data_IF_899720913628
#
_entry.id   IF_899720913628
#
_cell.length_a   1.000
_cell.length_b   1.000
_cell.length_c   1.000
_cell.angle_alpha   90.00
_cell.angle_beta   90.00
_cell.angle_gamma   90.00
#
_symmetry.space_group_name_H-M   'P 1'
#
loop_
_entity.id
_entity.type
_entity.pdbx_description
1 polymer ?
#
# COMPACT_ATOMS: atom_id res chain seq x y z
N UNK A 1 -12.38 -7.16 -4.47
CA UNK A 1 -13.25 -6.36 -5.58
C UNK A 1 -14.69 -7.27 -5.82
N UNK A 2 -14.70 -8.88 -5.91
CA UNK A 2 -15.97 -9.39 -6.04
C UNK A 2 -16.63 -9.46 -4.97
N UNK A 3 -16.38 -8.95 -3.17
CA UNK A 3 -17.36 -8.66 -2.41
C UNK A 3 -17.73 -7.19 -2.28
N UNK A 4 -17.14 -5.98 -3.66
CA UNK A 4 -17.75 -4.86 -3.24
C UNK A 4 -18.61 -5.05 -3.76
N UNK A 5 -18.88 -5.39 -5.33
CA UNK A 5 -19.58 -5.88 -6.53
C UNK A 5 -20.97 -6.44 -5.80
N UNK A 6 -20.91 -7.45 -5.18
CA UNK A 6 -21.74 -8.33 -4.62
C UNK A 6 -22.17 -7.51 -3.52
N UNK A 7 -21.96 -6.74 -2.38
CA UNK A 7 -22.23 -6.53 -1.54
C UNK A 7 -23.35 -4.78 -2.27
N UNK A 8 -22.73 -4.30 -2.80
CA UNK A 8 -23.60 -3.80 -3.82
C UNK A 8 -25.37 -3.93 -3.93
N UNK A 9 -25.20 -4.74 -5.00
CA UNK A 9 -26.04 -5.24 -5.52
C UNK A 9 -26.92 -5.80 -4.90
N UNK A 10 -26.50 -6.80 -3.17
CA UNK A 10 -27.11 -7.49 -2.11
C UNK A 10 -27.83 -6.16 -1.37
N UNK A 11 -27.21 -5.01 -1.29
CA UNK A 11 -27.68 -4.09 -0.53
C UNK A 11 -28.83 -3.11 -1.38
N UNK A 12 -28.75 -3.29 -2.27
CA UNK A 12 -30.07 -2.78 -3.59
C UNK A 12 -31.06 -3.68 -3.68
N UNK A 13 -31.02 -4.74 -3.74
CA UNK A 13 -32.12 -6.29 -3.85
C UNK A 13 -32.63 -6.00 -2.27
N UNK A 14 -32.04 -5.93 -1.20
CA UNK A 14 -32.57 -6.10 0.14
C UNK A 14 -33.37 -4.98 0.63
N UNK A 15 -33.06 -3.79 0.19
CA UNK A 15 -34.10 -2.63 0.45
C UNK A 15 -35.15 -2.08 -0.80
N UNK A 16 -35.32 -3.15 -1.25
CA UNK A 16 -35.92 -2.60 -2.67
C UNK A 16 -35.74 -1.58 -3.52
N UNK A 17 -34.12 -0.95 -3.59
CA UNK A 17 -34.04 0.08 -4.05
C UNK A 17 -34.77 1.05 -3.49
N UNK A 18 -35.26 1.55 -2.59
CA UNK A 18 -36.11 2.55 -2.03
C UNK A 18 -35.12 3.41 -1.06
N UNK A 19 -34.41 3.12 -0.47
CA UNK A 19 -33.85 4.13 0.67
C UNK A 19 -31.98 3.54 0.24
N UNK A 20 -31.46 3.10 -0.47
CA UNK A 20 -30.30 3.66 -1.33
C UNK A 20 -30.16 4.58 -1.88
N UNK A 21 -29.47 5.45 -1.82
CA UNK A 21 -29.62 6.36 -2.65
C UNK A 21 -28.33 7.38 -3.51
N UNK A 22 -27.05 6.12 -2.83
CA UNK A 22 -26.05 6.50 -3.32
C UNK A 22 -25.10 5.71 -2.82
N UNK A 23 -23.55 5.67 -2.60
CA UNK A 23 -22.47 5.31 -2.59
C UNK A 23 -21.70 6.21 -2.27
N UNK A 24 -20.34 6.31 -1.16
CA UNK A 24 -19.56 7.27 -0.37
C UNK A 24 -18.23 6.10 0.29
N UNK A 25 -17.26 7.37 -0.03
CA UNK A 25 -16.25 6.60 0.68
C UNK A 25 -15.17 7.51 1.89
N UNK A 26 -15.42 7.48 2.63
CA UNK A 26 -14.26 7.96 4.11
C UNK A 26 -12.92 7.16 3.92
N UNK A 27 -12.16 7.41 2.73
CA UNK A 27 -11.03 7.27 2.94
C UNK A 27 -10.11 7.78 4.33
N UNK A 28 -9.40 7.41 5.25
CA UNK A 28 -8.86 7.66 6.58
C UNK A 28 -7.13 7.76 6.15
N UNK A 29 -6.80 6.92 4.71
CA UNK A 29 -5.15 7.49 4.51
C UNK A 29 -5.17 8.32 3.33
N UNK A 30 -3.98 8.20 3.33
CA UNK A 30 -3.52 9.30 2.11
C UNK A 30 -3.25 8.41 0.54
N UNK A 31 -2.94 6.76 0.94
CA UNK A 31 -3.45 6.48 -0.13
C UNK A 31 -4.54 5.60 -0.61
N UNK A 32 -4.88 5.99 -2.09
CA UNK A 32 -5.85 5.78 -2.86
C UNK A 32 -5.42 4.36 -3.60
N UNK A 33 -6.13 3.69 -3.21
CA UNK A 33 -6.60 2.65 -4.03
C UNK A 33 -7.18 2.86 -5.69
N UNK A 34 -6.58 2.93 -6.96
CA UNK A 34 -7.61 3.90 -7.79
C UNK A 34 -8.59 2.88 -8.31
N UNK A 35 -7.82 1.26 -8.22
CA UNK A 35 -9.32 0.29 -8.59
C UNK A 35 -10.29 0.39 -8.19
N UNK A 36 -10.35 0.34 -6.85
CA UNK A 36 -10.99 0.04 -5.88
C UNK A 36 -12.37 1.18 -5.60
N UNK A 37 -11.61 2.67 -5.80
CA UNK A 37 -12.41 3.65 -5.77
C UNK A 37 -13.03 3.76 -7.22
N UNK A 38 -12.60 3.68 -8.22
CA UNK A 38 -13.19 3.40 -9.66
C UNK A 38 -14.36 2.17 -9.71
N UNK A 39 -13.96 1.41 -9.33
CA UNK A 39 -14.89 0.21 -9.31
C UNK A 39 -16.07 0.70 -8.07
N UNK A 40 -16.19 1.36 -6.85
CA UNK A 40 -16.93 1.58 -6.06
C UNK A 40 -17.82 2.81 -7.01
N UNK A 41 -17.10 3.96 -7.50
CA UNK A 41 -17.89 4.86 -7.77
C UNK A 41 -18.74 4.36 -9.39
N UNK A 42 -18.17 3.40 -9.90
CA UNK A 42 -19.00 3.00 -10.84
C UNK A 42 -20.40 2.26 -11.22
N UNK A 43 -20.62 1.37 -9.95
CA UNK A 43 -21.55 0.99 -9.61
C UNK A 43 -22.54 1.04 -9.59
N UNK A 44 -22.96 2.25 -9.27
CA UNK A 44 -24.09 3.17 -9.03
C UNK A 44 -24.94 3.34 -10.54
N UNK A 45 -23.58 3.68 -11.63
CA UNK A 45 -24.16 3.72 -12.99
C UNK A 45 -24.19 2.69 -13.46
N UNK A 46 -24.32 1.23 -13.03
CA UNK A 46 -24.68 0.14 -13.75
C UNK A 46 -25.64 -0.70 -13.05
N UNK A 47 -26.78 -0.85 -13.79
CA UNK A 47 -28.14 -1.29 -13.40
C UNK A 47 -28.14 -2.62 -13.12
N UNK A 48 -27.12 -3.65 -13.97
CA UNK A 48 -27.12 -4.95 -13.53
C UNK A 48 -25.75 -5.80 -13.27
N UNK A 49 -25.55 -6.38 -12.40
CA UNK A 49 -24.34 -7.19 -11.62
C UNK A 49 -23.88 -7.70 -12.82
N UNK A 50 -22.45 -7.61 -12.75
CA UNK A 50 -21.13 -7.51 -13.70
C UNK A 50 -20.15 -8.38 -13.05
N UNK A 51 -19.22 -8.67 -13.92
CA UNK A 51 -17.96 -9.92 -13.59
C UNK A 51 -16.85 -8.48 -13.24
N UNK A 52 -15.92 -8.93 -12.10
CA UNK A 52 -15.55 -8.28 -11.89
C UNK A 52 -13.89 -8.18 -12.94
N UNK A 53 -13.89 -9.36 -13.47
CA UNK A 53 -12.45 -9.88 -14.26
C UNK A 53 -13.60 -9.20 -15.40
N UNK A 54 -14.19 -8.89 -16.12
CA UNK A 54 -14.68 -8.23 -17.48
C UNK A 54 -14.63 -6.61 -17.31
N UNK A 55 -14.86 -6.36 -15.67
CA UNK A 55 -14.63 -4.36 -15.83
C UNK A 55 -13.39 -4.46 -15.53
N UNK A 56 -12.45 -5.32 -14.82
CA UNK A 56 -10.88 -5.17 -14.52
C UNK A 56 -10.45 -4.82 -15.95
N UNK A 57 -10.95 -5.49 -17.17
CA UNK A 57 -10.46 -5.90 -18.81
C UNK A 57 -10.44 -4.14 -19.07
N UNK A 58 -11.56 -3.55 -19.08
CA UNK A 58 -12.08 -2.40 -19.40
C UNK A 58 -11.15 -1.46 -18.61
N UNK A 59 -11.37 -1.28 -17.39
CA UNK A 59 -10.69 -0.50 -16.53
C UNK A 59 -9.15 -0.51 -16.99
N UNK A 60 -8.56 -1.64 -17.18
CA UNK A 60 -7.12 -1.62 -17.73
C UNK A 60 -6.57 -0.64 -19.05
N UNK A 61 -7.29 -1.02 -19.49
CA UNK A 61 -7.81 -0.63 -21.11
C UNK A 61 -7.39 1.06 -21.15
N UNK A 62 -8.55 1.49 -20.90
CA UNK A 62 -8.98 2.88 -19.74
C UNK A 62 -7.74 3.55 -19.45
N UNK A 63 -7.40 2.97 -18.56
CA UNK A 63 -6.19 3.55 -17.31
C UNK A 63 -4.96 3.25 -17.94
N UNK A 64 -4.56 2.66 -19.01
CA UNK A 64 -3.11 2.64 -20.11
C UNK A 64 -3.45 2.66 -21.38
N UNK A 65 -5.09 3.53 -21.68
CA UNK A 65 -5.17 4.11 -23.22
C UNK A 65 -4.78 2.70 -24.12
N UNK A 66 -4.66 1.38 -24.02
CA UNK A 66 -4.30 0.73 -25.02
C UNK A 66 -4.95 -0.44 -24.65
N UNK A 67 -5.22 -1.52 -25.41
CA UNK A 67 -4.98 -2.94 -25.17
C UNK A 67 -4.02 -3.58 -24.43
N UNK A 68 -4.04 -3.99 -23.30
CA UNK A 68 -3.18 -4.47 -21.95
C UNK A 68 -2.79 -6.03 -22.59
N UNK A 69 -1.53 -6.07 -22.17
CA UNK A 69 -1.00 -7.54 -22.79
C UNK A 69 -1.64 -8.76 -21.64
N UNK A 70 -1.42 -9.65 -22.52
CA UNK A 70 -1.92 -10.76 -21.44
C UNK A 70 -0.88 -10.94 -19.85
N UNK A 71 0.34 -10.66 -19.68
CA UNK A 71 1.05 -10.13 -18.93
C UNK A 71 0.55 -9.46 -17.63
N UNK A 72 0.10 -8.11 -18.31
CA UNK A 72 -0.81 -7.50 -17.01
C UNK A 72 -2.12 -7.87 -17.20
N UNK A 73 -2.67 -8.43 -17.66
CA UNK A 73 -4.26 -9.41 -17.29
C UNK A 73 -3.81 -10.05 -16.38
N UNK A 74 -2.60 -11.14 -16.46
CA UNK A 74 -2.70 -12.24 -15.13
C UNK A 74 -2.60 -11.47 -14.01
N UNK A 75 -1.34 -10.55 -14.34
CA UNK A 75 -0.82 -9.67 -12.58
C UNK A 75 -1.93 -9.17 -12.03
N UNK A 76 -2.49 -8.35 -13.02
CA UNK A 76 -4.45 -7.93 -12.24
C UNK A 76 -4.91 -8.91 -11.67
N UNK A 77 -5.24 -9.66 -12.16
CA UNK A 77 -6.10 -11.04 -11.75
C UNK A 77 -5.67 -11.92 -10.64
N UNK A 78 -4.47 -12.21 -10.60
CA UNK A 78 -3.66 -12.58 -9.50
C UNK A 78 -3.41 -10.98 -8.31
N UNK A 79 -3.55 -10.24 -8.31
CA UNK A 79 -3.91 -9.32 -7.36
C UNK A 79 -5.61 -9.39 -6.74
N UNK A 80 -6.58 -9.46 -8.12
CA UNK A 80 -7.71 -9.50 -7.94
C UNK A 80 -8.36 -10.76 -6.76
N UNK A 81 -7.58 -12.04 -7.13
CA UNK A 81 -8.27 -12.87 -6.50
C UNK A 81 -7.30 -13.11 -5.22
N UNK A 82 -6.43 -11.89 -4.58
CA UNK A 82 -5.44 -12.54 -3.65
C UNK A 82 -5.51 -10.99 -2.80
N UNK A 83 -4.56 -9.94 -3.20
CA UNK A 83 -4.70 -8.72 -2.36
C UNK A 83 -6.06 -8.29 -1.87
N UNK A 84 -7.03 -8.27 -3.38
CA UNK A 84 -8.43 -7.20 -3.44
C UNK A 84 -9.77 -8.36 -2.56
N UNK A 85 -9.18 -9.65 -2.30
CA UNK A 85 -10.27 -10.44 -2.22
C UNK A 85 -10.14 -11.36 -0.57
N UNK A 86 -10.35 -9.88 0.21
CA UNK A 86 -9.90 -10.67 2.08
C UNK A 86 -11.01 -11.33 2.27
N UNK A 87 -10.92 -12.06 3.03
CA UNK A 87 -11.81 -13.10 3.74
C UNK A 87 -12.84 -12.47 4.43
N UNK A 88 -14.29 -12.88 4.15
CA UNK A 88 -15.69 -12.49 4.92
C UNK A 88 -15.15 -12.24 6.15
N UNK A 89 -14.23 -13.07 6.98
CA UNK A 89 -14.25 -12.66 8.60
C UNK A 89 -12.71 -11.97 9.22
N UNK A 90 -12.10 -11.59 7.62
CA UNK A 90 -10.43 -10.68 7.67
C UNK A 90 -11.52 -9.53 8.75
N UNK A 91 -11.29 -9.41 10.07
CA UNK A 91 -11.02 -7.68 10.79
C UNK A 91 -9.89 -6.90 10.85
N UNK A 92 -9.33 -6.91 10.57
CA UNK A 92 -8.43 -5.92 9.74
C UNK A 92 -8.66 -4.75 9.66
N UNK A 93 -8.10 -3.77 10.46
CA UNK A 93 -8.62 -2.40 10.42
C UNK A 93 -7.05 -1.37 9.47
N UNK A 94 -7.37 -0.87 8.83
CA UNK A 94 -6.96 0.03 7.68
C UNK A 94 -5.94 -1.32 6.30
N UNK A 95 -5.19 -0.59 6.00
CA UNK A 95 -4.02 -1.70 4.90
C UNK A 95 -3.43 -2.54 6.29
N UNK A 96 -2.79 -3.45 5.07
CA UNK A 96 -2.06 -3.86 5.69
C UNK A 96 -0.56 -3.78 6.16
N UNK A 97 -0.02 -3.60 7.46
CA UNK A 97 1.45 -2.82 7.70
C UNK A 97 2.42 -3.71 7.33
N UNK A 98 3.41 -2.59 6.84
CA UNK A 98 4.61 -3.15 6.22
C UNK A 98 5.68 -3.09 7.29
N UNK A 99 6.45 -4.22 7.47
CA UNK A 99 7.35 -4.07 8.56
C UNK A 99 8.57 -3.71 8.37
N UNK A 100 8.98 -3.10 7.37
CA UNK A 100 10.24 -2.62 6.48
C UNK A 100 9.95 -0.44 7.30
N UNK A 101 9.00 -0.16 7.22
CA UNK A 101 8.99 1.33 8.40
C UNK A 101 8.68 0.89 9.79
N UNK A 102 8.98 -0.43 10.21
CA UNK A 102 8.53 -0.37 11.67
C UNK A 102 9.90 0.02 12.65
N UNK A 103 10.08 0.77 13.48
CA UNK A 103 11.24 0.06 14.63
C UNK A 103 12.21 -0.71 14.19
N UNK A 104 13.10 -0.84 14.43
CA UNK A 104 14.20 -2.01 14.74
C UNK A 104 13.94 -2.97 16.00
N UNK A 105 13.36 -4.05 15.43
CA UNK A 105 13.35 -5.06 16.49
C UNK A 105 13.07 -6.44 16.52
N UNK A 106 12.62 -7.84 17.16
CA UNK A 106 12.59 -9.01 17.19
C UNK A 106 11.53 -9.06 17.06
N UNK A 107 10.43 -10.14 17.00
CA UNK A 107 8.97 -10.61 16.69
C UNK A 107 8.23 -9.54 16.78
N UNK A 108 8.36 -8.70 15.94
CA UNK A 108 7.80 -7.99 15.82
C UNK A 108 6.12 -7.86 14.65
N UNK A 109 5.15 -7.96 15.08
CA UNK A 109 3.76 -8.22 14.60
C UNK A 109 2.90 -7.11 13.96
N UNK A 110 3.51 -5.78 14.55
CA UNK A 110 2.69 -4.50 13.89
C UNK A 110 3.81 -3.32 14.15
N UNK A 111 3.27 -2.71 12.96
CA UNK A 111 4.38 -1.17 13.06
C UNK A 111 3.45 -0.50 13.89
N UNK A 112 2.41 0.03 13.92
CA UNK A 112 1.62 0.95 14.82
C UNK A 112 0.92 0.22 15.84
N UNK A 113 0.37 0.81 17.13
CA UNK A 113 -0.47 0.48 18.06
C UNK A 113 -2.11 -0.41 17.12
N UNK A 114 -2.20 0.41 15.84
CA UNK A 114 -3.44 -0.07 15.57
C UNK A 114 -3.69 -1.23 14.48
N UNK A 115 -2.58 -0.70 13.57
CA UNK A 115 -2.34 -1.80 12.51
C UNK A 115 -2.36 -3.33 12.37
N UNK A 116 -2.08 -4.19 11.47
CA UNK A 116 -2.02 -5.50 11.39
C UNK A 116 -1.47 -5.78 10.30
N UNK A 117 -0.23 -6.16 10.28
CA UNK A 117 0.94 -7.05 10.02
C UNK A 117 1.08 -7.65 8.97
N UNK A 118 -0.19 -9.07 9.49
CA UNK A 118 -0.58 -10.62 9.18
C UNK A 118 -0.89 -10.45 7.70
N UNK A 119 -0.91 -10.73 6.72
CA UNK A 119 -0.85 -11.22 5.33
C UNK A 119 -2.18 -12.44 5.45
N UNK A 120 -3.11 -12.16 4.91
CA UNK A 120 -4.34 -12.89 3.90
C UNK A 120 -3.97 -13.57 3.06
N UNK A 121 -2.88 -13.31 2.71
CA UNK A 121 -2.62 -13.98 0.93
C UNK A 121 -1.28 -14.25 1.18
N UNK A 122 -0.95 -15.16 0.54
CA UNK A 122 0.67 -15.81 -0.17
C UNK A 122 1.31 -14.15 -0.29
N UNK A 123 2.64 -14.21 0.12
CA UNK A 123 3.37 -12.91 -0.79
C UNK A 123 3.84 -13.52 -2.02
N UNK A 124 3.91 -14.32 -2.55
CA UNK A 124 4.58 -15.44 -3.56
C UNK A 124 3.12 -14.24 -4.74
N UNK A 125 2.73 -13.64 -4.40
CA UNK A 125 1.20 -13.10 -5.09
C UNK A 125 1.35 -11.81 -5.85
N UNK A 126 2.14 -10.88 -4.54
CA UNK A 126 2.24 -9.73 -5.00
C UNK A 126 3.92 -9.59 -5.69
N UNK A 127 4.40 -10.60 -5.27
CA UNK A 127 5.79 -10.66 -6.34
C UNK A 127 5.43 -11.49 -7.52
N UNK A 128 4.52 -12.38 -7.88
CA UNK A 128 4.28 -12.29 -9.28
C UNK A 128 3.79 -11.24 -10.19
N UNK A 129 2.99 -10.66 -9.47
CA UNK A 129 2.14 -9.40 -10.30
C UNK A 129 3.48 -8.34 -10.55
N UNK A 130 4.24 -8.23 -9.31
CA UNK A 130 5.50 -7.49 -9.82
C UNK A 130 6.53 -7.89 -11.01
N UNK A 131 6.86 -8.83 -10.89
CA UNK A 131 7.22 -10.10 -12.24
C UNK A 131 6.45 -9.10 -13.66
N UNK A 132 5.47 -10.06 -13.37
CA UNK A 132 4.82 -10.25 -14.49
C UNK A 132 4.51 -8.53 -15.24
N UNK A 133 4.44 -7.57 -14.55
CA UNK A 133 4.79 -6.20 -14.88
C UNK A 133 6.32 -5.24 -15.21
N UNK A 134 7.12 -6.29 -14.80
CA UNK A 134 8.34 -5.82 -14.97
C UNK A 134 8.80 -6.47 -15.95
N UNK A 135 8.34 -7.68 -16.38
CA UNK A 135 8.68 -8.13 -17.88
C UNK A 135 8.36 -7.53 -19.49
N UNK A 136 7.30 -6.81 -19.02
CA UNK A 136 6.48 -6.28 -20.16
C UNK A 136 6.87 -4.01 -19.89
N UNK A 137 7.54 -4.15 -18.48
CA UNK A 137 8.31 -3.02 -18.32
C UNK A 137 8.33 -1.79 -20.24
N UNK A 138 9.42 -1.95 -20.45
CA UNK A 138 9.61 -1.41 -21.86
C UNK A 138 8.65 -1.53 -23.18
N UNK A 139 7.52 -2.05 -23.16
CA UNK A 139 6.25 -1.57 -24.06
C UNK A 139 4.94 -0.48 -23.34
N UNK A 140 5.60 -1.01 -22.02
CA UNK A 140 4.78 0.61 -21.87
C UNK A 140 5.49 1.96 -21.30
N UNK A 141 6.85 1.80 -21.70
CA UNK A 141 7.75 2.82 -21.41
C UNK A 141 6.79 3.98 -21.62
N UNK A 142 6.65 5.35 -20.29
CA UNK A 142 6.64 6.91 -20.96
C UNK A 142 4.58 7.03 -20.65
N UNK A 143 4.35 5.41 -19.84
CA UNK A 143 3.00 5.25 -19.65
C UNK A 143 3.00 5.77 -18.23
N UNK A 144 2.34 6.92 -18.16
CA UNK A 144 2.33 7.57 -16.71
C UNK A 144 1.63 6.42 -15.67
N UNK A 145 0.59 6.67 -16.09
CA UNK A 145 -0.21 5.27 -15.11
C UNK A 145 0.62 4.05 -14.81
N UNK A 146 0.85 3.50 -16.20
CA UNK A 146 1.23 2.10 -16.04
C UNK A 146 2.70 2.28 -14.65
N UNK A 147 3.91 3.22 -15.10
CA UNK A 147 4.93 3.87 -14.11
C UNK A 147 4.59 4.14 -12.97
N UNK A 148 3.30 4.12 -12.87
CA UNK A 148 2.90 4.37 -11.01
C UNK A 148 2.64 3.19 -10.77
N UNK A 149 1.36 1.96 -11.61
CA UNK A 149 0.92 0.92 -10.84
C UNK A 149 2.49 -0.12 -10.69
N UNK A 150 3.63 -0.09 -11.60
CA UNK A 150 4.74 -0.17 -11.51
C UNK A 150 5.52 -0.61 -10.55
N UNK A 151 5.44 0.75 -9.84
CA UNK A 151 6.28 1.52 -8.87
C UNK A 151 5.14 0.64 -7.32
N UNK A 152 4.18 0.96 -7.42
CA UNK A 152 3.35 0.97 -6.53
C UNK A 152 3.28 -0.89 -5.98
N UNK A 153 3.21 -1.85 -6.93
CA UNK A 153 3.30 -2.78 -7.03
C UNK A 153 4.52 -4.03 -7.20
N UNK A 154 5.77 -3.56 -6.93
CA UNK A 154 7.16 -3.74 -6.68
C UNK A 154 7.01 -3.01 -5.32
N UNK A 155 6.70 -2.25 -4.72
CA UNK A 155 6.67 -1.44 -3.62
C UNK A 155 6.33 -2.20 -2.48
N UNK A 156 4.74 -2.92 -3.24
CA UNK A 156 4.14 -3.77 -2.03
C UNK A 156 4.59 -5.43 -2.34
N UNK A 157 5.02 -5.70 -3.39
CA UNK A 157 5.85 -7.24 -3.45
C UNK A 157 7.28 -6.57 -2.20
N UNK A 158 7.68 -5.95 -2.10
CA UNK A 158 9.35 -5.49 -1.28
C UNK A 158 8.74 -5.27 0.20
N UNK A 159 7.60 -4.82 0.38
CA UNK A 159 6.97 -5.10 1.90
C UNK A 159 6.52 -6.24 2.12
N UNK A 160 6.24 -7.07 1.66
CA UNK A 160 5.60 -8.19 1.58
C UNK A 160 6.78 -9.48 1.79
N UNK A 161 7.61 -9.14 0.82
CA UNK A 161 9.28 -9.71 1.52
C UNK A 161 10.09 -9.40 2.68
N UNK A 162 9.88 -7.87 2.84
CA UNK A 162 10.39 -7.13 4.09
C UNK A 162 9.60 -8.25 5.45
N UNK A 163 8.65 -8.82 5.33
CA UNK A 163 7.65 -8.98 6.55
C UNK A 163 8.42 -10.96 6.41
N UNK A 164 8.30 -11.21 5.62
CA UNK A 164 8.97 -12.61 5.66
C UNK A 164 10.32 -12.54 6.13
N UNK A 165 11.25 -11.56 5.42
CA UNK A 165 12.97 -11.72 6.27
C UNK A 165 13.11 -11.33 7.09
N UNK A 166 12.05 -10.28 8.09
CA UNK A 166 11.77 -9.94 9.41
C UNK A 166 11.92 -11.38 9.92
N UNK A 167 10.59 -12.41 9.70
CA UNK A 167 10.45 -13.09 10.86
C UNK A 167 11.55 -14.18 10.26
N UNK A 168 12.33 -14.45 9.26
CA UNK A 168 13.46 -15.26 9.21
C UNK A 168 14.13 -14.98 10.03
N UNK A 169 14.90 -13.66 10.32
CA UNK A 169 15.64 -13.00 11.00
C UNK A 169 15.63 -13.34 12.43
N UNK A 170 14.18 -13.28 12.75
CA UNK A 170 14.04 -13.43 14.29
C UNK A 170 13.97 -14.80 14.78
N UNK A 171 13.91 -15.97 13.84
CA UNK A 171 13.97 -16.86 14.06
C UNK A 171 15.76 -17.51 14.27
N UNK A 172 16.59 -16.70 13.14
CA UNK A 172 18.14 -17.19 13.22
C UNK A 172 18.42 -16.53 14.32
N UNK A 173 18.09 -15.99 14.86
CA UNK A 173 18.30 -14.86 16.45
C UNK A 173 18.01 -16.00 17.27
N UNK A 174 16.89 -16.87 17.79
CA UNK A 174 16.53 -17.42 18.61
C UNK A 174 17.32 -18.78 18.23
N UNK A 175 17.70 -19.49 17.73
CA UNK A 175 18.72 -20.32 17.10
C UNK A 175 19.79 -20.04 17.24
N UNK A 176 20.56 -18.81 17.64
CA UNK A 176 21.80 -18.32 17.82
C UNK A 176 22.66 -18.52 16.94
N UNK A 177 22.26 -18.62 15.40
CA UNK A 177 22.56 -18.66 14.22
C UNK A 177 23.44 -17.57 14.03
N UNK A 178 24.70 -17.14 13.96
CA UNK A 178 24.90 -16.21 13.40
C UNK A 178 25.41 -15.75 12.31
N UNK A 179 25.37 -16.67 11.24
CA UNK A 179 26.16 -16.58 9.91
C UNK A 179 24.11 -15.99 9.04
N UNK A 180 23.12 -17.47 9.32
CA UNK A 180 21.94 -17.03 8.94
C UNK A 180 21.58 -15.33 9.15
N UNK A 181 21.36 -15.15 10.64
CA UNK A 181 20.98 -13.71 10.91
C UNK A 181 21.75 -12.84 10.21
N UNK A 182 23.51 -12.63 10.33
CA UNK A 182 23.99 -11.42 9.46
C UNK A 182 23.41 -11.28 7.96
N UNK A 183 23.38 -13.00 7.40
CA UNK A 183 22.68 -13.00 6.25
C UNK A 183 21.26 -12.29 5.90
N UNK A 184 20.83 -12.58 6.63
CA UNK A 184 19.26 -12.11 6.80
C UNK A 184 19.12 -10.82 6.78
N UNK A 185 19.96 -10.12 7.95
CA UNK A 185 19.56 -8.21 8.36
C UNK A 185 20.57 -7.95 7.21
N UNK A 186 21.57 -8.43 6.68
CA UNK A 186 22.13 -7.71 5.04
C UNK A 186 21.10 -7.53 4.14
N UNK A 187 20.29 -8.77 3.83
CA UNK A 187 19.07 -8.82 2.84
C UNK A 187 17.90 -7.71 3.24
N UNK A 188 17.70 -7.45 4.35
CA UNK A 188 16.50 -6.82 4.66
C UNK A 188 17.72 -5.26 4.58
N UNK A 189 18.57 -4.99 5.14
CA UNK A 189 19.02 -3.89 4.74
C UNK A 189 18.84 -3.01 3.77
N UNK A 190 19.45 -4.06 2.74
CA UNK A 190 19.57 -3.87 1.11
C UNK A 190 17.84 -3.84 0.57
N UNK A 191 17.27 -4.39 1.04
CA UNK A 191 15.70 -4.28 0.64
C UNK A 191 14.94 -3.05 0.97
N UNK A 192 14.98 -2.50 2.00
CA UNK A 192 14.92 -0.87 2.33
C UNK A 192 15.55 0.00 1.81
N UNK A 193 17.11 -0.13 1.04
CA UNK A 193 17.74 1.13 0.90
C UNK A 193 17.17 0.72 -1.28
N UNK A 194 16.76 -0.11 -1.61
CA UNK A 194 16.14 -0.50 -2.62
C UNK A 194 14.90 0.06 -2.91
N UNK A 195 14.19 -0.51 -1.65
CA UNK A 195 13.13 0.53 -1.80
C UNK A 195 12.53 1.86 -2.13
N UNK A 196 13.98 2.79 -1.06
CA UNK A 196 14.20 4.27 -0.59
C UNK A 196 14.10 3.82 -2.51
N UNK A 197 15.31 3.45 -3.58
CA UNK A 197 15.75 4.21 -4.46
C UNK A 197 14.57 4.11 -6.03
N UNK A 198 13.61 3.12 -5.15
CA UNK A 198 12.58 2.82 -6.48
C UNK A 198 11.63 3.82 -5.93
N UNK A 199 11.02 3.89 -5.06
CA UNK A 199 10.28 5.27 -4.14
C UNK A 199 10.84 6.55 -4.84
N UNK A 200 12.05 6.74 -4.92
CA UNK A 200 12.65 7.87 -5.14
C UNK A 200 12.55 8.28 -6.85
N UNK A 201 12.15 7.45 -7.49
CA UNK A 201 11.94 7.90 -8.90
C UNK A 201 10.25 8.03 -9.58
N UNK A 202 9.76 8.40 -8.77
CA UNK A 202 8.55 9.56 -8.85
C UNK A 202 8.30 10.15 -7.62
N UNK A 203 7.79 11.10 -8.08
CA UNK A 203 7.31 12.36 -6.95
C UNK A 203 5.84 11.86 -5.94
N UNK A 204 4.99 11.36 -7.08
CA UNK A 204 4.21 10.59 -5.72
C UNK A 204 4.54 9.76 -4.71
N UNK A 205 5.65 9.20 -4.38
CA UNK A 205 6.02 8.50 -3.53
C UNK A 205 7.47 9.11 -2.64
N UNK A 206 7.27 10.70 -2.82
CA UNK A 206 8.58 11.39 -2.75
C UNK A 206 7.75 11.97 -0.96
N UNK A 207 8.40 11.96 -0.22
CA UNK A 207 8.22 12.46 1.42
C UNK A 207 8.89 14.05 0.85
N UNK A 208 9.71 14.55 0.17
CA UNK A 208 9.69 15.71 0.02
C UNK A 208 9.08 16.93 -0.28
N UNK A 209 8.01 16.38 -0.95
CA UNK A 209 6.66 17.25 -1.69
C UNK A 209 6.09 17.32 -0.61
N UNK A 210 5.56 16.23 0.35
CA UNK A 210 4.93 16.53 1.65
C UNK A 210 5.68 17.87 2.58
N UNK A 211 6.93 17.79 2.88
CA UNK A 211 7.48 18.64 3.41
C UNK A 211 7.61 19.96 2.67
N UNK A 212 7.71 19.63 1.47
CA UNK A 212 7.81 21.47 1.10
C UNK A 212 6.84 21.86 0.87
N UNK A 213 6.11 21.13 0.71
CA UNK A 213 4.22 21.41 1.29
C UNK A 213 3.89 22.36 2.11
N UNK A 214 4.58 21.58 3.31
CA UNK A 214 4.30 22.41 4.98
C UNK A 214 5.06 23.18 5.34
N UNK A 215 6.08 23.17 4.43
CA UNK A 215 7.00 24.20 4.82
C UNK A 215 6.79 25.66 3.81
N UNK A 216 6.59 25.34 2.73
CA UNK A 216 5.38 26.66 1.93
C UNK A 216 4.57 27.25 2.99
N UNK A 217 3.97 27.00 3.62
CA UNK A 217 2.67 27.83 4.68
C UNK A 217 3.68 28.38 5.37
N UNK A 218 4.85 28.47 5.95
CA UNK A 218 5.67 29.66 6.63
C UNK A 218 5.87 30.67 6.14
N UNK A 219 5.82 31.55 6.77
CA UNK A 219 6.02 33.12 6.46
C UNK A 219 7.61 33.58 6.73
N UNK A 220 7.98 33.00 7.82
CA UNK A 220 8.87 32.44 8.70
C UNK A 220 10.33 31.83 8.53
N UNK A 221 11.07 31.97 8.78
CA UNK A 221 12.35 30.65 8.64
C UNK A 221 12.05 29.46 9.78
N UNK A 222 11.65 30.44 11.20
CA UNK A 222 11.19 29.56 12.37
C UNK A 222 9.63 28.73 11.77
N UNK A 223 8.77 29.96 11.50
CA UNK A 223 7.33 28.75 11.18
C UNK A 223 7.89 27.81 10.26
N UNK A 224 8.46 27.76 8.65
CA UNK A 224 8.95 26.78 7.94
C UNK A 224 9.62 25.66 8.84
N UNK A 225 10.33 25.40 9.56
CA UNK A 225 11.35 24.81 10.71
C UNK A 225 9.74 24.19 11.55
N UNK A 226 9.16 24.63 11.74
CA UNK A 226 7.73 24.42 12.45
C UNK A 226 6.99 23.23 11.81
N UNK A 227 6.48 24.31 10.88
CA UNK A 227 5.99 23.12 9.94
C UNK A 227 6.33 21.90 9.38
N UNK A 228 7.83 22.17 9.01
CA UNK A 228 8.13 20.63 8.95
C UNK A 228 8.35 20.09 9.52
N UNK A 229 9.10 20.44 11.22
CA UNK A 229 8.69 19.09 11.94
C UNK A 229 7.60 18.50 12.14
N UNK A 230 6.78 19.39 12.17
CA UNK A 230 5.29 18.90 12.33
C UNK A 230 4.62 17.77 11.61
N UNK A 231 4.85 18.28 9.89
CA UNK A 231 4.38 17.30 9.04
C UNK A 231 5.74 16.15 8.76
N UNK A 232 6.55 16.24 9.56
CA UNK A 232 7.58 14.87 9.87
C UNK A 232 7.20 14.14 10.80
N UNK A 233 6.62 14.78 12.15
CA UNK A 233 6.02 14.17 13.00
C UNK A 233 4.80 13.19 12.99
N UNK A 234 3.73 13.83 11.85
CA UNK A 234 3.00 13.40 11.25
C UNK A 234 3.10 11.82 10.89
N UNK A 235 4.15 11.65 9.78
CA UNK A 235 4.37 10.70 9.38
C UNK A 235 5.53 9.48 10.08
N UNK A 236 5.54 9.48 11.38
CA UNK A 236 6.56 9.11 11.93
C UNK A 236 5.92 8.82 13.36
N UNK A 237 6.12 9.69 14.35
CA UNK A 237 6.14 9.52 15.73
C UNK A 237 4.81 10.23 15.73
N UNK A 238 3.79 10.84 15.18
CA UNK A 238 2.49 11.18 15.60
C UNK A 238 2.30 12.48 16.43
N UNK A 239 3.57 13.04 17.02
CA UNK A 239 3.63 13.61 17.95
C UNK A 239 5.10 14.06 19.00
N UNK A 240 5.52 14.82 19.63
CA UNK A 240 6.31 14.80 20.69
C UNK A 240 6.85 13.43 21.39
N UNK A 241 8.19 14.09 21.77
CA UNK A 241 8.64 12.54 23.02
C UNK A 241 7.73 12.33 23.40
N UNK A 242 6.47 12.74 24.01
CA UNK A 242 5.74 11.76 25.31
C UNK A 242 4.88 11.32 24.15
N UNK A 243 4.20 11.93 23.49
CA UNK A 243 3.27 11.22 22.55
C UNK A 243 3.92 9.62 21.69
N UNK A 244 5.32 10.03 21.36
CA UNK A 244 6.01 8.97 20.89
C UNK A 244 6.41 7.83 22.12
N UNK A 245 6.32 8.01 23.48
CA UNK A 245 6.84 7.11 24.17
C UNK A 245 5.68 6.43 25.05
N UNK A 246 4.25 7.62 25.20
CA UNK A 246 3.02 6.74 25.96
C UNK A 246 1.97 7.12 25.72
N UNK A 247 2.02 7.57 24.45
CA UNK A 247 0.78 7.87 23.37
C UNK A 247 0.38 6.40 22.77
N UNK A 248 -1.19 6.54 22.72
CA UNK A 248 -1.68 5.05 21.61
C UNK A 248 -1.60 5.21 20.29
N UNK A 249 -1.19 6.48 19.77
CA UNK A 249 -1.44 6.90 18.30
C UNK A 249 0.18 6.79 17.83
N UNK A 250 1.25 6.40 17.94
CA UNK A 250 2.34 6.68 17.65
C UNK A 250 2.44 5.78 16.65
N UNK A 251 3.30 6.14 15.76
CA UNK A 251 3.77 4.89 14.78
C UNK A 251 2.37 5.01 13.71
N UNK A 252 1.29 5.73 14.13
CA UNK A 252 0.19 5.46 12.78
C UNK A 252 0.28 5.61 11.88
N UNK A 253 0.94 6.89 11.28
CA UNK A 253 1.49 6.84 9.96
C UNK A 253 2.30 6.56 8.86
N UNK A 254 2.90 5.00 9.77
CA UNK A 254 4.23 4.62 8.95
C UNK A 254 3.25 3.44 8.59
N UNK A 255 1.70 3.40 8.61
CA UNK A 255 0.92 2.98 7.52
C UNK A 255 0.94 2.81 6.23
N UNK A 256 1.10 4.43 5.95
CA UNK A 256 0.99 4.61 4.50
C UNK A 256 2.06 5.56 4.04
N UNK A 257 3.40 5.08 4.49
CA UNK A 257 4.79 6.35 3.74
C UNK A 257 5.61 5.19 4.53
N UNK A 258 6.33 4.49 3.28
CA UNK A 258 7.73 3.88 2.86
C UNK A 258 8.87 5.33 2.71
N UNK A 259 9.08 5.78 3.76
CA UNK A 259 10.38 7.01 4.02
C UNK A 259 11.25 6.45 2.55
N UNK A 260 11.76 7.40 1.79
CA UNK A 260 12.61 7.53 1.30
C UNK A 260 13.90 8.15 2.07
N UNK A 261 15.29 7.20 2.79
CA UNK A 261 15.73 8.18 3.75
C UNK A 261 16.45 9.25 3.15
N UNK A 262 16.41 9.96 4.50
CA UNK A 262 17.42 11.52 4.24
C UNK A 262 18.45 12.03 3.11
N UNK A 263 18.23 12.17 2.21
CA UNK A 263 19.80 12.85 1.56
C UNK A 263 19.22 14.80 1.93
#
# INVERSE_FOLDING_TARGET
MNQLVNGYYDACAHTNGKTLHGVGATPEGIENNPVMFELLYELPWREERFSSDEWLQTYLKARYGREVSPEIMEAWRALEHTVYNAPKDYQGEGTIESLLCARPGFHLDRTSTWGYSKLFYAPDSTAKAARLFTSVADQYKGNNNFEYDLVDIVRQSNADKGNVLLEEISQSYDRKDKEDFRKQTQQFLDLILSQDRLLSTRKEFSVSSWLNAARSLGTTEEEKRLYEWNASALITVWGDSIAANQGGLHDLSLIHISEPTRR
#
